data_IF_170288517153
#
_entry.id   IF_170288517153
#
_cell.length_a   1.000
_cell.length_b   1.000
_cell.length_c   1.000
_cell.angle_alpha   90.00
_cell.angle_beta   90.00
_cell.angle_gamma   90.00
#
_symmetry.space_group_name_H-M   'P 1'
#
loop_
_entity.id
_entity.type
_entity.pdbx_description
1 polymer ?
#
# COMPACT_ATOMS: atom_id res chain seq x y z
N UNK A 1 -32.44 -87.13 -49.85
CA UNK A 1 -32.57 -86.05 -50.87
C UNK A 1 -32.74 -84.97 -50.47
N UNK A 2 -31.37 -84.09 -49.90
CA UNK A 2 -31.40 -82.63 -50.11
C UNK A 2 -30.70 -82.10 -51.44
N UNK A 3 -31.42 -81.54 -51.75
CA UNK A 3 -30.76 -80.45 -53.27
C UNK A 3 -30.49 -78.98 -52.75
N UNK A 4 -28.85 -78.65 -52.86
CA UNK A 4 -28.60 -76.96 -52.74
C UNK A 4 -28.86 -76.48 -53.81
N UNK A 5 -29.07 -75.35 -53.48
CA UNK A 5 -29.09 -74.02 -54.62
C UNK A 5 -27.99 -73.33 -53.99
N UNK A 6 -27.17 -73.38 -54.54
CA UNK A 6 -26.16 -72.80 -54.60
C UNK A 6 -26.24 -71.18 -55.72
N UNK A 7 -26.12 -70.25 -54.80
CA UNK A 7 -26.99 -68.64 -55.53
C UNK A 7 -25.10 -68.18 -55.59
N UNK A 8 -24.81 -67.72 -57.19
CA UNK A 8 -23.55 -67.19 -57.60
C UNK A 8 -23.34 -66.11 -56.85
N UNK A 9 -22.06 -65.56 -56.91
CA UNK A 9 -21.90 -64.63 -56.26
C UNK A 9 -21.94 -62.84 -57.17
N UNK A 10 -22.18 -63.10 -58.47
CA UNK A 10 -22.53 -62.29 -59.07
C UNK A 10 -23.71 -61.49 -59.38
N UNK A 11 -24.74 -61.93 -59.23
CA UNK A 11 -26.19 -61.95 -58.36
C UNK A 11 -26.39 -60.68 -57.54
N UNK A 12 -25.51 -60.89 -56.17
CA UNK A 12 -25.40 -60.24 -55.03
C UNK A 12 -24.97 -59.00 -55.46
N UNK A 13 -23.99 -58.80 -56.25
CA UNK A 13 -23.12 -57.73 -56.21
C UNK A 13 -24.26 -56.49 -57.13
N UNK A 14 -24.76 -57.11 -58.81
CA UNK A 14 -26.14 -56.79 -59.32
C UNK A 14 -27.12 -56.08 -58.56
N UNK A 15 -27.25 -57.11 -57.64
CA UNK A 15 -28.54 -55.91 -57.13
C UNK A 15 -27.90 -54.98 -55.71
N UNK A 16 -26.95 -54.82 -55.71
CA UNK A 16 -26.46 -54.14 -54.75
C UNK A 16 -26.35 -53.01 -55.32
N UNK A 17 -25.78 -52.93 -56.39
CA UNK A 17 -25.75 -51.70 -57.60
C UNK A 17 -26.55 -50.89 -58.01
N UNK A 18 -27.88 -51.85 -58.19
CA UNK A 18 -29.33 -51.11 -58.44
C UNK A 18 -29.90 -50.73 -57.56
N UNK A 19 -29.89 -50.58 -56.09
CA UNK A 19 -30.28 -50.13 -55.04
C UNK A 19 -29.70 -48.98 -55.07
N UNK A 20 -28.33 -49.12 -54.84
CA UNK A 20 -27.75 -47.68 -55.15
C UNK A 20 -27.85 -46.33 -55.59
N UNK A 21 -28.48 -47.17 -57.13
CA UNK A 21 -28.28 -45.96 -58.10
C UNK A 21 -29.89 -45.72 -58.08
N UNK A 22 -30.75 -46.08 -57.28
CA UNK A 22 -32.28 -45.65 -57.07
C UNK A 22 -32.05 -44.60 -55.59
N UNK A 23 -31.52 -45.28 -54.79
CA UNK A 23 -31.12 -43.83 -53.54
C UNK A 23 -30.86 -42.87 -53.84
N UNK A 24 -29.75 -42.89 -54.88
CA UNK A 24 -29.12 -41.53 -55.11
C UNK A 24 -29.74 -40.35 -56.05
N UNK A 25 -31.02 -41.35 -57.00
CA UNK A 25 -31.81 -40.34 -58.05
C UNK A 25 -32.95 -40.11 -56.90
N UNK A 26 -33.40 -40.54 -55.62
CA UNK A 26 -34.24 -39.95 -54.67
C UNK A 26 -33.69 -38.90 -54.15
N UNK A 27 -32.38 -38.49 -53.33
CA UNK A 27 -31.98 -37.61 -52.83
C UNK A 27 -31.47 -36.60 -53.95
N UNK A 28 -31.29 -36.59 -54.82
CA UNK A 28 -31.22 -35.35 -55.82
C UNK A 28 -32.37 -34.62 -56.60
N UNK A 29 -33.70 -35.91 -56.33
CA UNK A 29 -34.98 -34.97 -56.43
C UNK A 29 -35.54 -34.35 -55.56
N UNK A 30 -35.26 -34.47 -54.06
CA UNK A 30 -35.60 -33.79 -53.16
C UNK A 30 -35.34 -32.20 -52.63
N UNK A 31 -34.21 -32.57 -53.80
CA UNK A 31 -33.71 -30.82 -53.84
C UNK A 31 -34.46 -30.15 -54.66
N UNK A 32 -34.90 -30.52 -55.88
CA UNK A 32 -35.71 -29.18 -56.78
C UNK A 32 -37.24 -28.76 -56.01
N UNK A 33 -37.49 -29.27 -55.22
CA UNK A 33 -38.76 -28.94 -54.30
C UNK A 33 -38.58 -27.94 -52.60
N UNK A 34 -37.40 -27.85 -52.28
CA UNK A 34 -37.44 -26.69 -51.21
C UNK A 34 -38.26 -25.82 -52.07
N UNK A 35 -39.34 -25.35 -50.81
CA UNK A 35 -40.28 -24.25 -51.26
C UNK A 35 -39.22 -22.97 -51.18
N UNK A 36 -38.98 -22.05 -52.12
CA UNK A 36 -38.04 -20.96 -52.19
C UNK A 36 -38.82 -20.04 -50.47
N UNK A 37 -37.71 -20.24 -49.77
CA UNK A 37 -37.50 -19.00 -48.28
C UNK A 37 -37.83 -17.90 -49.23
N UNK A 38 -38.57 -17.36 -48.81
CA UNK A 38 -38.64 -16.12 -49.55
C UNK A 38 -38.34 -15.39 -47.96
N UNK A 39 -37.13 -15.00 -48.34
CA UNK A 39 -36.02 -13.62 -47.98
C UNK A 39 -36.58 -12.48 -48.09
N UNK A 40 -37.32 -12.69 -46.47
CA UNK A 40 -38.24 -11.37 -46.16
C UNK A 40 -37.47 -10.37 -46.52
N UNK A 41 -37.74 -9.18 -46.88
CA UNK A 41 -37.20 -7.51 -47.26
C UNK A 41 -36.51 -7.83 -46.41
N UNK A 42 -35.08 -7.64 -46.64
CA UNK A 42 -34.13 -7.10 -45.13
C UNK A 42 -34.88 -6.10 -45.05
N UNK A 43 -34.94 -4.99 -43.92
CA UNK A 43 -35.65 -3.97 -43.17
C UNK A 43 -34.29 -3.02 -43.38
N UNK A 44 -34.07 -2.57 -44.17
CA UNK A 44 -32.56 -1.90 -44.96
C UNK A 44 -32.84 -0.94 -44.29
N UNK A 45 -33.87 0.23 -43.78
CA UNK A 45 -34.27 1.28 -43.37
C UNK A 45 -35.15 1.23 -41.56
N UNK A 46 -34.91 0.41 -41.29
CA UNK A 46 -35.43 0.05 -39.57
C UNK A 46 -34.00 1.09 -39.07
N UNK A 47 -33.92 2.15 -38.43
CA UNK A 47 -33.27 2.99 -37.90
C UNK A 47 -33.23 3.08 -36.55
N UNK A 48 -31.92 1.88 -36.06
CA UNK A 48 -32.25 2.29 -34.54
C UNK A 48 -32.03 3.25 -33.26
N UNK A 49 -31.34 4.50 -34.21
CA UNK A 49 -31.10 6.18 -33.50
C UNK A 49 -32.60 6.29 -33.02
N UNK A 50 -33.90 5.63 -34.29
CA UNK A 50 -35.08 6.40 -33.88
C UNK A 50 -35.78 5.87 -32.20
N UNK A 51 -34.99 4.55 -31.55
CA UNK A 51 -35.51 3.54 -30.45
C UNK A 51 -34.83 4.20 -29.58
N UNK A 52 -33.79 4.92 -29.52
CA UNK A 52 -32.95 5.45 -28.18
C UNK A 52 -31.68 4.40 -27.91
N UNK A 53 -31.90 3.21 -28.69
CA UNK A 53 -30.46 2.36 -28.75
C UNK A 53 -29.65 2.06 -29.76
N UNK A 54 -28.65 3.03 -29.83
CA UNK A 54 -28.20 3.19 -31.20
C UNK A 54 -27.06 1.80 -30.85
N UNK A 55 -27.20 0.92 -31.79
CA UNK A 55 -26.03 0.11 -32.28
C UNK A 55 -24.76 0.50 -32.78
N UNK A 56 -23.85 0.81 -31.70
CA UNK A 56 -22.48 0.95 -31.91
C UNK A 56 -21.72 -0.19 -31.67
N UNK A 57 -20.51 -0.06 -31.77
CA UNK A 57 -19.06 -0.99 -31.63
C UNK A 57 -19.26 -2.49 -31.96
N UNK A 58 -19.47 -3.22 -31.23
CA UNK A 58 -19.28 -4.94 -31.87
C UNK A 58 -21.61 -4.98 -31.51
N UNK A 59 -22.02 -4.60 -31.35
CA UNK A 59 -23.50 -4.38 -30.98
C UNK A 59 -24.20 -4.46 -32.49
N UNK A 60 -23.43 -3.18 -33.65
CA UNK A 60 -23.91 -2.91 -35.09
C UNK A 60 -23.94 -4.42 -35.65
N UNK A 61 -22.85 -5.42 -35.81
CA UNK A 61 -22.76 -6.02 -36.71
C UNK A 61 -23.34 -7.93 -36.11
N UNK A 62 -24.15 -7.59 -35.31
CA UNK A 62 -25.23 -8.36 -35.13
C UNK A 62 -26.13 -8.70 -35.71
N UNK A 63 -26.97 -9.80 -35.71
CA UNK A 63 -28.56 -9.91 -36.71
C UNK A 63 -29.63 -9.52 -35.88
N UNK A 64 -30.51 -9.80 -36.35
CA UNK A 64 -31.63 -8.71 -35.54
C UNK A 64 -31.97 -9.90 -34.36
N UNK A 65 -32.20 -10.80 -34.88
CA UNK A 65 -32.56 -12.41 -33.46
C UNK A 65 -31.80 -12.19 -32.51
N UNK A 66 -30.57 -11.95 -32.48
CA UNK A 66 -29.68 -11.51 -31.22
C UNK A 66 -30.06 -10.80 -30.13
N UNK A 67 -31.13 -10.11 -30.39
CA UNK A 67 -31.50 -8.88 -28.94
C UNK A 67 -33.18 -9.45 -29.29
N UNK A 68 -33.64 -9.57 -30.41
CA UNK A 68 -35.11 -10.01 -30.57
C UNK A 68 -35.57 -11.13 -30.45
N UNK A 69 -35.61 -11.70 -29.23
CA UNK A 69 -36.12 -13.17 -28.93
C UNK A 69 -37.28 -13.15 -29.61
N UNK A 70 -37.39 -14.78 -30.08
CA UNK A 70 -38.97 -15.02 -30.75
C UNK A 70 -39.39 -13.95 -31.36
N UNK A 71 -38.76 -12.74 -32.15
CA UNK A 71 -39.06 -12.01 -33.28
C UNK A 71 -39.93 -10.62 -32.52
N UNK A 72 -39.71 -10.81 -31.30
CA UNK A 72 -40.07 -9.41 -30.27
C UNK A 72 -39.30 -8.37 -30.38
N UNK A 73 -39.66 -7.53 -30.98
CA UNK A 73 -39.09 -6.12 -31.56
C UNK A 73 -39.72 -5.00 -30.43
N UNK A 74 -40.37 -5.11 -29.51
CA UNK A 74 -40.79 -4.16 -28.55
C UNK A 74 -40.64 -4.60 -27.28
N UNK A 75 -39.94 -3.62 -25.86
CA UNK A 75 -39.78 -4.07 -25.04
C UNK A 75 -38.06 -4.74 -25.16
N UNK A 76 -37.40 -4.76 -26.01
CA UNK A 76 -36.07 -5.05 -25.73
C UNK A 76 -35.31 -4.44 -25.05
N UNK A 77 -34.65 -5.10 -23.64
CA UNK A 77 -33.84 -3.73 -22.56
C UNK A 77 -32.90 -3.08 -23.44
N UNK A 78 -32.50 -1.82 -23.00
CA UNK A 78 -31.24 -1.16 -23.50
C UNK A 78 -30.10 -0.58 -22.76
N UNK A 79 -30.90 -1.29 -21.27
CA UNK A 79 -29.53 -1.38 -20.66
C UNK A 79 -28.63 -2.29 -20.55
N UNK A 80 -27.11 -2.59 -20.10
CA UNK A 80 -26.31 -3.55 -20.46
C UNK A 80 -26.77 -4.86 -19.60
N UNK A 81 -27.37 -4.77 -18.18
CA UNK A 81 -27.59 -5.79 -17.51
C UNK A 81 -28.59 -6.72 -17.74
N UNK A 82 -29.13 -5.93 -18.58
CA UNK A 82 -31.11 -6.55 -19.10
C UNK A 82 -30.69 -7.42 -20.39
N UNK A 83 -29.37 -7.11 -20.75
CA UNK A 83 -29.42 -8.32 -21.92
C UNK A 83 -28.16 -9.00 -21.51
N UNK A 84 -26.71 -8.52 -20.40
CA UNK A 84 -25.72 -8.91 -20.45
C UNK A 84 -25.81 -10.14 -18.86
N UNK A 85 -27.06 -9.52 -18.08
CA UNK A 85 -27.41 -10.25 -16.63
C UNK A 85 -27.81 -11.50 -16.48
N UNK A 86 -27.22 -12.30 -15.90
CA UNK A 86 -27.67 -13.63 -15.84
C UNK A 86 -28.85 -13.78 -15.53
N UNK A 87 -29.76 -14.46 -16.57
CA UNK A 87 -31.13 -14.70 -16.41
C UNK A 87 -31.90 -13.91 -17.64
N UNK A 88 -31.06 -13.17 -18.11
CA UNK A 88 -31.82 -12.45 -19.13
C UNK A 88 -32.23 -13.24 -20.41
N UNK A 89 -33.53 -12.62 -20.95
CA UNK A 89 -34.10 -13.26 -21.93
C UNK A 89 -33.05 -13.27 -23.32
N UNK A 90 -32.63 -12.37 -23.92
CA UNK A 90 -31.32 -12.26 -24.72
C UNK A 90 -29.99 -12.88 -23.96
N UNK A 91 -29.48 -13.98 -24.95
CA UNK A 91 -28.54 -14.79 -24.77
C UNK A 91 -26.89 -14.28 -24.66
N UNK A 92 -26.69 -13.11 -23.98
CA UNK A 92 -25.17 -12.15 -23.82
C UNK A 92 -24.36 -13.18 -22.90
N UNK A 93 -23.22 -12.76 -23.21
CA UNK A 93 -22.38 -13.37 -21.91
C UNK A 93 -22.56 -12.02 -20.95
N UNK A 94 -22.47 -12.74 -19.44
CA UNK A 94 -22.56 -12.20 -18.61
C UNK A 94 -21.25 -11.87 -17.58
N UNK A 95 -20.97 -11.20 -16.36
CA UNK A 95 -19.55 -10.69 -16.42
C UNK A 95 -18.91 -12.08 -15.74
N UNK A 96 -17.77 -12.44 -15.79
CA UNK A 96 -16.84 -13.47 -15.81
C UNK A 96 -16.38 -13.43 -14.55
N UNK A 97 -16.23 -14.73 -14.11
CA UNK A 97 -16.01 -15.09 -12.32
C UNK A 97 -15.04 -14.27 -12.25
N UNK A 98 -13.79 -13.83 -13.20
CA UNK A 98 -12.63 -13.24 -12.79
C UNK A 98 -13.08 -11.77 -13.07
N UNK A 99 -14.18 -11.02 -12.90
CA UNK A 99 -14.64 -9.72 -13.39
C UNK A 99 -14.40 -9.32 -11.43
N UNK A 100 -13.63 -7.89 -11.53
CA UNK A 100 -13.43 -7.24 -10.69
C UNK A 100 -15.54 -7.25 -9.99
N UNK A 101 -15.58 -7.29 -8.33
CA UNK A 101 -17.01 -6.88 -8.00
C UNK A 101 -17.38 -5.57 -8.43
N UNK A 102 -17.94 -4.92 -8.79
CA UNK A 102 -19.30 -3.80 -9.15
C UNK A 102 -20.84 -4.14 -9.85
N UNK A 103 -21.34 -2.68 -9.85
CA UNK A 103 -22.36 -2.99 -9.86
C UNK A 103 -22.86 -3.22 -11.59
N UNK A 104 -23.67 -3.46 -12.06
CA UNK A 104 -24.51 -3.68 -13.30
C UNK A 104 -24.49 -1.95 -14.14
N UNK A 105 -23.86 -1.13 -13.67
CA UNK A 105 -23.62 -0.03 -14.89
C UNK A 105 -21.83 -0.10 -15.50
N UNK A 106 -22.60 -0.82 -16.35
CA UNK A 106 -21.27 -1.74 -16.86
C UNK A 106 -20.72 -0.46 -17.74
N UNK A 107 -21.41 0.79 -18.33
CA UNK A 107 -20.65 1.71 -19.15
C UNK A 107 -19.65 2.78 -18.17
N UNK A 108 -19.70 2.91 -16.83
CA UNK A 108 -18.99 2.76 -16.11
C UNK A 108 -17.58 2.99 -15.99
N UNK A 109 -17.59 1.95 -16.53
CA UNK A 109 -15.88 1.22 -17.05
C UNK A 109 -15.72 0.85 -19.01
N UNK A 110 -16.43 -0.12 -19.34
CA UNK A 110 -16.67 -0.51 -20.12
C UNK A 110 -17.76 -0.01 -21.40
N UNK A 111 -16.80 0.30 -22.97
CA UNK A 111 -18.12 1.15 -24.11
C UNK A 111 -18.05 -0.04 -25.06
N UNK A 112 -18.87 0.28 -25.81
CA UNK A 112 -19.02 -0.51 -26.15
C UNK A 112 -18.26 -0.97 -28.01
N UNK A 113 -17.57 -0.12 -27.95
CA UNK A 113 -16.58 0.09 -28.99
C UNK A 113 -14.82 -0.54 -28.38
N UNK A 114 -14.82 -0.22 -27.35
CA UNK A 114 -13.39 -0.78 -26.36
C UNK A 114 -14.04 -1.35 -25.07
N UNK A 115 -14.83 -2.89 -25.25
CA UNK A 115 -15.06 -3.76 -23.75
C UNK A 115 -14.05 -4.20 -23.33
N UNK A 116 -12.97 -4.81 -24.03
CA UNK A 116 -11.34 -5.37 -23.15
C UNK A 116 -10.68 -5.11 -23.73
N UNK A 117 -9.32 -4.15 -22.96
CA UNK A 117 -9.64 -3.87 -21.49
C UNK A 117 -10.23 -2.71 -21.05
N UNK A 118 -11.03 -2.78 -19.98
CA UNK A 118 -12.15 -1.37 -19.58
C UNK A 118 -11.16 -0.27 -19.80
N UNK A 119 -11.70 0.66 -20.33
CA UNK A 119 -11.38 2.15 -20.82
C UNK A 119 -11.52 2.83 -19.96
N UNK A 120 -13.01 3.15 -19.48
CA UNK A 120 -13.01 3.69 -18.23
C UNK A 120 -12.91 3.15 -16.60
N UNK A 121 -12.85 3.88 -15.94
CA UNK A 121 -13.08 3.52 -14.41
C UNK A 121 -13.53 4.16 -13.32
N UNK A 122 -15.13 4.73 -12.92
CA UNK A 122 -15.65 4.80 -11.92
C UNK A 122 -15.54 4.08 -10.49
N UNK A 123 -14.91 4.68 -9.57
CA UNK A 123 -14.58 3.75 -8.31
C UNK A 123 -15.74 4.18 -7.67
N UNK A 124 -16.93 5.17 -7.89
CA UNK A 124 -18.41 4.87 -7.40
C UNK A 124 -19.41 3.41 -7.86
N UNK A 125 -18.77 2.54 -8.53
CA UNK A 125 -19.19 1.93 -9.32
C UNK A 125 -18.55 0.31 -9.14
N UNK A 126 -17.19 0.69 -8.26
CA UNK A 126 -16.24 -0.78 -8.10
C UNK A 126 -17.05 -0.91 -6.12
N UNK A 127 -16.96 -2.18 -6.10
CA UNK A 127 -17.44 -2.86 -4.82
C UNK A 127 -16.45 -3.70 -3.82
N UNK A 128 -16.03 -3.67 -2.56
CA UNK A 128 -15.10 -4.37 -2.02
C UNK A 128 -14.30 -3.26 -1.38
N UNK A 129 -13.37 -4.03 -1.03
CA UNK A 129 -12.59 -3.37 -0.32
C UNK A 129 -11.61 -2.53 -0.97
N UNK A 130 -10.25 -1.44 -0.87
CA UNK A 130 -9.88 -1.48 -1.62
C UNK A 130 -8.44 -2.01 -1.96
N UNK A 131 -7.88 -2.96 -0.74
CA UNK A 131 -6.65 -3.48 -0.44
C UNK A 131 -7.17 -4.93 -1.60
N UNK A 132 -8.27 -5.53 -1.72
CA UNK A 132 -8.69 -6.33 -3.04
C UNK A 132 -8.50 -6.13 -3.95
N UNK A 133 -8.38 -4.84 -4.76
CA UNK A 133 -7.83 -4.60 -6.18
C UNK A 133 -6.37 -3.88 -5.95
N UNK A 134 -6.60 -3.23 -5.10
CA UNK A 134 -5.07 -2.41 -4.71
C UNK A 134 -3.69 -3.11 -4.03
N UNK A 135 -3.76 -4.59 -4.83
CA UNK A 135 -2.55 -5.65 -4.05
C UNK A 135 -1.52 -5.11 -5.14
N UNK A 136 -1.52 -4.49 -6.20
CA UNK A 136 -0.30 -4.58 -6.99
C UNK A 136 -0.05 -5.59 -8.29
N UNK A 137 -1.32 -6.61 -8.16
CA UNK A 137 -1.80 -7.65 -9.46
C UNK A 137 -2.62 -7.07 -9.96
N UNK A 138 -4.02 -6.21 -9.74
CA UNK A 138 -4.93 -5.76 -10.41
C UNK A 138 -4.61 -4.27 -10.91
N UNK A 139 -4.53 -3.22 -9.87
CA UNK A 139 -4.16 -2.49 -9.65
C UNK A 139 -2.86 -1.64 -8.49
N UNK A 140 -2.52 -0.69 -8.75
CA UNK A 140 -1.19 -0.19 -7.69
C UNK A 140 -1.36 -0.23 -6.51
N UNK A 141 -0.77 -0.74 -5.72
CA UNK A 141 -0.89 -1.01 -4.23
C UNK A 141 0.03 -0.07 -3.81
N UNK A 142 0.07 -0.45 -2.21
CA UNK A 142 1.22 0.34 -1.59
C UNK A 142 2.65 1.05 -2.28
N UNK A 143 2.68 2.00 -2.14
CA UNK A 143 4.21 2.20 -2.97
C UNK A 143 5.73 2.22 -1.71
N UNK A 144 7.03 1.96 -2.62
CA UNK A 144 8.15 2.04 -1.42
C UNK A 144 7.68 3.38 -0.53
N UNK A 145 7.34 3.99 -0.49
CA UNK A 145 7.45 5.45 0.28
C UNK A 145 6.37 5.27 0.88
N UNK A 146 5.07 4.67 1.31
CA UNK A 146 3.85 4.80 1.71
C UNK A 146 3.96 3.88 3.50
N UNK A 147 4.05 4.89 3.69
CA UNK A 147 3.67 4.25 5.50
C UNK A 147 3.32 2.96 5.65
N UNK A 148 3.97 2.71 6.85
CA UNK A 148 4.18 0.98 7.01
C UNK A 148 2.70 0.97 7.63
N UNK A 149 1.34 0.40 7.28
CA UNK A 149 0.09 0.45 8.14
C UNK A 149 -0.74 -0.82 7.50
N UNK A 150 -1.40 -1.40 8.17
CA UNK A 150 -2.40 -2.42 7.86
C UNK A 150 -4.23 -1.80 8.03
N UNK A 151 -4.29 -1.06 8.06
CA UNK A 151 -5.34 -0.25 7.75
C UNK A 151 -5.86 -0.25 6.54
N UNK A 152 -7.03 -0.46 6.01
CA UNK A 152 -8.05 0.12 5.00
C UNK A 152 -7.35 0.94 4.09
N UNK A 153 -7.51 1.70 2.75
CA UNK A 153 -7.01 2.95 2.47
C UNK A 153 -7.98 4.01 2.32
N UNK A 154 -9.55 3.62 2.49
CA UNK A 154 -10.09 4.78 2.96
C UNK A 154 -10.21 5.46 4.28
N UNK A 155 -9.04 4.53 5.40
CA UNK A 155 -8.88 5.30 6.60
C UNK A 155 -7.92 6.53 6.39
N UNK A 156 -7.27 6.70 5.46
CA UNK A 156 -6.16 7.84 5.03
C UNK A 156 -6.73 8.84 3.52
N UNK A 157 -7.02 7.71 2.87
CA UNK A 157 -7.44 8.19 1.17
C UNK A 157 -8.68 7.97 1.07
N UNK A 158 -9.20 9.29 -0.19
CA UNK A 158 -10.39 9.14 -0.90
C UNK A 158 -10.06 8.63 -2.32
N UNK A 159 -11.60 8.62 -3.21
CA UNK A 159 -11.32 8.52 -4.15
C UNK A 159 -10.95 9.46 -4.85
N UNK A 160 -11.16 10.61 -4.89
CA UNK A 160 -11.01 12.06 -5.01
C UNK A 160 -10.27 12.37 -4.84
N UNK A 161 -9.23 12.23 -3.81
CA UNK A 161 -8.40 13.02 -3.25
C UNK A 161 -6.96 11.91 -2.97
N UNK A 162 -6.27 10.97 -3.67
CA UNK A 162 -5.76 9.40 -3.49
C UNK A 162 -4.31 10.34 -3.00
N UNK A 163 -3.79 11.40 -3.65
CA UNK A 163 -2.39 12.47 -3.44
C UNK A 163 -2.41 12.42 -1.80
N UNK A 164 -3.49 13.49 -1.52
CA UNK A 164 -3.98 14.20 -0.23
C UNK A 164 -4.33 13.29 1.02
N UNK A 165 -3.46 12.25 0.75
CA UNK A 165 -3.83 11.24 2.39
C UNK A 165 -3.83 11.98 3.74
N UNK A 166 -4.67 12.02 4.35
CA UNK A 166 -4.93 12.62 5.67
C UNK A 166 -4.20 11.47 6.62
N UNK A 167 -3.40 11.86 7.45
CA UNK A 167 -2.57 11.01 8.81
C UNK A 167 -2.87 12.02 10.40
N UNK A 168 -3.35 10.96 10.93
CA UNK A 168 -3.04 12.22 12.24
C UNK A 168 -2.10 11.10 13.24
N UNK A 169 -1.76 12.22 14.44
CA UNK A 169 -0.60 11.48 15.38
C UNK A 169 -1.35 11.18 16.65
N UNK A 170 -2.18 11.03 16.50
CA UNK A 170 -3.68 10.64 17.58
C UNK A 170 -3.41 8.85 17.55
N UNK A 171 -3.10 8.52 19.05
CA UNK A 171 -2.57 7.51 19.06
C UNK A 171 -1.54 6.65 18.59
N UNK A 172 -0.93 7.45 18.05
CA UNK A 172 0.81 6.92 17.84
C UNK A 172 1.07 7.38 19.61
N UNK A 173 2.20 6.25 19.82
CA UNK A 173 2.82 6.10 20.89
C UNK A 173 3.96 6.21 21.40
N UNK A 174 4.43 4.78 20.57
CA UNK A 174 6.03 4.32 20.26
C UNK A 174 6.07 4.60 18.80
N UNK A 175 7.72 4.15 19.04
CA UNK A 175 8.25 3.51 17.41
C UNK A 175 8.36 4.76 16.55
N UNK A 176 8.33 6.33 17.01
CA UNK A 176 8.43 7.05 15.85
C UNK A 176 9.44 7.29 14.77
N UNK A 177 10.79 6.60 14.94
CA UNK A 177 11.57 6.05 14.11
C UNK A 177 11.46 5.45 13.23
N UNK A 178 10.10 4.50 13.28
CA UNK A 178 9.91 3.51 11.86
C UNK A 178 9.17 4.92 10.81
N UNK A 179 8.84 5.84 11.18
CA UNK A 179 7.82 6.78 10.16
C UNK A 179 9.14 8.10 10.19
N UNK A 180 9.97 8.51 10.88
CA UNK A 180 10.39 9.65 11.23
C UNK A 180 11.96 9.14 10.50
N UNK A 181 11.85 8.21 9.21
CA UNK A 181 13.80 7.97 8.66
C UNK A 181 13.64 8.47 7.64
N UNK A 182 13.26 9.89 7.62
CA UNK A 182 13.64 10.24 5.93
C UNK A 182 13.61 10.25 4.77
N UNK A 183 12.64 9.15 4.95
CA UNK A 183 11.74 8.46 3.61
C UNK A 183 10.62 8.70 3.45
N UNK A 184 9.80 8.52 4.94
CA UNK A 184 8.51 8.41 5.48
C UNK A 184 7.58 9.67 5.59
N UNK A 185 9.02 10.26 6.79
CA UNK A 185 8.29 11.40 7.34
C UNK A 185 9.92 12.36 7.37
N UNK A 186 10.20 13.60 7.70
CA UNK A 186 11.12 14.07 8.01
C UNK A 186 11.95 13.56 8.99
N UNK A 187 12.99 13.05 9.12
CA UNK A 187 13.68 12.28 10.16
C UNK A 187 14.60 13.19 11.04
N UNK A 188 15.38 13.10 11.76
CA UNK A 188 16.56 13.93 12.67
C UNK A 188 17.10 14.73 12.02
N UNK A 189 16.62 16.06 12.84
CA UNK A 189 17.47 17.34 12.20
C UNK A 189 19.10 17.16 12.77
N UNK A 190 20.18 17.38 11.79
CA UNK A 190 21.49 17.88 11.56
C UNK A 190 22.16 18.13 12.94
N UNK A 191 21.27 19.38 14.19
CA UNK A 191 21.32 19.65 15.32
C UNK A 191 20.57 18.82 16.44
N UNK A 192 19.99 17.77 15.39
CA UNK A 192 19.48 17.37 17.27
C UNK A 192 20.71 16.92 17.45
N UNK A 193 20.65 16.31 18.82
CA UNK A 193 21.48 15.59 19.26
C UNK A 193 21.71 13.87 19.34
N UNK A 194 22.79 13.80 19.32
CA UNK A 194 22.97 12.59 19.21
C UNK A 194 22.54 11.18 20.09
N UNK A 195 21.52 10.33 19.41
CA UNK A 195 21.28 9.76 20.11
C UNK A 195 21.63 7.99 20.11
N UNK A 196 22.28 7.33 21.02
CA UNK A 196 22.55 6.28 21.11
C UNK A 196 23.78 6.09 20.57
N UNK A 197 24.81 4.71 20.97
CA UNK A 197 26.16 4.34 20.41
C UNK A 197 26.52 2.54 20.02
N UNK A 198 26.89 2.57 19.16
CA UNK A 198 27.42 1.10 19.05
C UNK A 198 26.52 0.13 18.72
N UNK A 199 24.85 1.05 18.09
CA UNK A 199 24.09 -0.33 17.56
C UNK A 199 22.78 -0.38 18.17
N UNK A 200 22.69 0.12 19.75
CA UNK A 200 21.37 0.31 20.22
C UNK A 200 20.51 1.78 20.12
N UNK A 201 19.30 1.60 18.87
CA UNK A 201 19.02 2.87 19.18
C UNK A 201 17.93 3.26 20.41
N UNK A 202 18.07 4.62 20.95
CA UNK A 202 17.53 5.16 21.81
C UNK A 202 15.99 5.29 21.14
N UNK A 203 14.91 5.29 21.95
CA UNK A 203 14.03 5.10 21.22
C UNK A 203 13.24 6.86 21.32
N UNK A 204 12.51 7.44 20.51
CA UNK A 204 12.04 8.33 20.34
C UNK A 204 11.85 8.87 21.89
N UNK A 205 10.70 8.44 22.26
CA UNK A 205 9.66 8.14 23.38
C UNK A 205 10.56 8.20 25.13
N UNK A 206 11.43 8.13 24.75
CA UNK A 206 12.38 8.23 26.28
C UNK A 206 12.85 9.25 26.55
N UNK A 207 12.61 10.56 25.59
CA UNK A 207 12.78 12.41 25.45
C UNK A 207 12.01 12.97 24.98
N UNK A 208 11.11 12.12 23.83
CA UNK A 208 10.31 13.27 23.76
C UNK A 208 8.70 12.63 24.29
N UNK A 209 7.91 13.98 24.53
CA UNK A 209 6.42 13.56 24.84
C UNK A 209 5.79 12.82 24.19
N UNK A 210 5.13 11.84 24.10
CA UNK A 210 3.79 10.91 23.75
C UNK A 210 2.89 11.87 23.69
N UNK A 211 2.49 12.83 24.07
CA UNK A 211 1.29 13.16 24.86
C UNK A 211 1.12 14.67 23.56
N UNK A 212 2.03 15.66 23.33
CA UNK A 212 2.24 16.50 22.73
C UNK A 212 2.73 16.53 20.95
N UNK A 213 2.23 16.15 19.99
CA UNK A 213 3.12 15.47 18.84
C UNK A 213 3.16 16.53 17.60
N UNK A 214 2.35 18.28 18.46
CA UNK A 214 2.13 19.14 17.57
C UNK A 214 3.31 20.24 17.87
N UNK A 215 3.94 19.38 18.98
CA UNK A 215 5.75 20.91 19.09
C UNK A 215 6.43 19.88 19.32
N UNK A 216 6.91 18.96 18.54
CA UNK A 216 8.37 18.49 19.38
C UNK A 216 9.31 19.26 20.49
N UNK A 217 9.25 20.65 20.31
CA UNK A 217 9.84 21.42 21.79
C UNK A 217 10.25 21.48 22.62
N UNK A 218 9.52 20.03 23.59
CA UNK A 218 9.80 20.04 24.93
C UNK A 218 10.39 18.30 24.70
N UNK A 219 11.83 18.32 24.83
CA UNK A 219 12.24 17.15 24.95
C UNK A 219 12.85 16.79 26.71
N UNK A 220 12.61 16.10 27.08
CA UNK A 220 13.22 15.49 28.75
C UNK A 220 14.34 15.42 28.43
N UNK A 221 15.65 16.19 29.12
CA UNK A 221 17.04 15.30 28.95
C UNK A 221 17.09 14.27 30.01
N UNK A 222 17.88 12.71 29.07
CA UNK A 222 17.75 11.45 29.65
C UNK A 222 19.30 10.98 29.57
N UNK A 223 19.83 11.52 30.62
CA UNK A 223 21.04 11.18 30.80
C UNK A 223 21.54 10.07 30.73
N UNK A 224 20.77 8.91 31.21
CA UNK A 224 21.30 7.34 30.28
C UNK A 224 21.33 6.83 29.92
N UNK A 225 20.53 7.69 28.48
CA UNK A 225 20.18 7.77 27.30
C UNK A 225 21.93 8.19 26.17
N UNK A 226 22.29 9.08 27.33
CA UNK A 226 23.48 10.20 26.40
C UNK A 226 24.64 9.46 26.51
N UNK A 227 24.80 8.18 26.55
CA UNK A 227 26.01 7.61 26.73
C UNK A 227 27.17 7.59 25.62
N UNK A 228 28.67 8.13 25.94
CA UNK A 228 29.53 8.02 24.86
C UNK A 228 29.91 9.58 24.10
N UNK A 229 29.34 10.91 25.37
CA UNK A 229 29.81 11.86 24.65
C UNK A 229 30.71 12.73 26.20
N UNK A 230 31.28 14.06 25.71
CA UNK A 230 32.43 14.41 27.23
C UNK A 230 30.94 14.94 27.85
N UNK A 231 31.04 15.50 29.21
CA UNK A 231 30.06 16.86 29.44
C UNK A 231 30.28 17.76 28.70
N UNK A 232 31.46 18.44 28.29
CA UNK A 232 31.47 19.60 27.60
C UNK A 232 31.04 19.70 26.91
N UNK A 233 30.70 18.91 25.69
CA UNK A 233 30.10 19.11 24.37
C UNK A 233 28.93 19.90 24.59
N UNK A 234 28.13 19.10 25.71
CA UNK A 234 26.65 19.63 26.11
C UNK A 234 26.51 20.94 27.17
N UNK A 235 27.23 20.99 28.08
CA UNK A 235 26.95 21.96 29.03
C UNK A 235 28.39 23.19 29.34
N UNK A 236 29.41 23.00 27.96
CA UNK A 236 30.05 24.29 27.73
C UNK A 236 29.79 24.64 26.65
N UNK A 237 29.98 23.72 25.16
CA UNK A 237 29.57 24.46 23.94
C UNK A 237 28.26 24.13 23.32
N UNK A 238 27.61 24.09 23.91
CA UNK A 238 26.08 23.86 23.55
C UNK A 238 26.04 23.81 22.22
N UNK A 239 25.56 22.66 21.16
CA UNK A 239 25.46 22.78 19.87
C UNK A 239 24.55 22.65 19.74
N UNK A 240 23.03 22.19 20.24
CA UNK A 240 21.60 21.57 20.08
C UNK A 240 20.98 22.11 20.25
N UNK A 241 19.91 21.85 19.29
CA UNK A 241 18.37 22.50 19.86
C UNK A 241 18.21 22.83 21.18
N UNK A 242 17.76 23.66 21.86
CA UNK A 242 17.27 23.56 22.93
C UNK A 242 18.17 23.44 24.39
N UNK A 243 18.97 23.22 24.00
CA UNK A 243 20.55 23.13 24.98
C UNK A 243 20.67 24.75 25.01
N UNK A 244 21.48 25.39 26.02
CA UNK A 244 21.74 26.67 26.52
C UNK A 244 23.67 26.36 26.54
N UNK A 245 24.30 26.94 25.80
CA UNK A 245 25.69 27.31 26.78
C UNK A 245 25.84 27.44 28.04
N UNK A 246 26.95 27.23 28.83
CA UNK A 246 27.00 27.35 29.82
C UNK A 246 26.79 28.94 30.59
N UNK A 247 26.02 28.99 31.55
CA UNK A 247 26.09 30.61 31.97
C UNK A 247 27.15 30.88 33.06
N UNK A 248 27.89 30.64 33.39
CA UNK A 248 29.13 30.53 34.25
C UNK A 248 28.43 31.08 35.36
N UNK A 249 27.53 30.36 36.06
CA UNK A 249 26.81 30.96 37.44
C UNK A 249 27.02 29.44 38.49
N UNK A 250 27.10 30.05 39.75
CA UNK A 250 27.53 29.03 40.86
C UNK A 250 26.05 27.50 40.60
N UNK A 251 25.30 27.91 39.87
CA UNK A 251 23.81 26.38 39.44
C UNK A 251 24.58 25.29 38.58
N UNK A 252 25.97 25.17 38.68
CA UNK A 252 26.66 23.92 38.35
C UNK A 252 25.97 23.17 36.72
N UNK A 253 25.62 24.44 36.35
CA UNK A 253 25.36 24.23 34.66
C UNK A 253 26.30 23.73 33.66
N UNK A 254 27.73 23.75 34.17
CA UNK A 254 28.67 24.35 33.27
C UNK A 254 30.14 24.32 33.98
N UNK A 255 31.49 24.41 33.68
CA UNK A 255 32.91 24.49 34.37
C UNK A 255 32.99 25.94 34.81
N UNK A 256 32.46 25.93 36.31
CA UNK A 256 33.22 27.69 37.10
C UNK A 256 34.35 27.55 36.09
N UNK A 257 34.32 29.29 35.91
CA UNK A 257 35.07 30.16 35.52
C UNK A 257 36.45 30.61 36.92
N UNK A 258 37.40 31.03 36.37
CA UNK A 258 38.44 31.33 37.52
C UNK A 258 38.04 32.46 38.65
N UNK A 259 36.84 33.32 38.17
CA UNK A 259 36.51 33.98 39.06
C UNK A 259 35.27 33.30 40.38
N UNK A 260 35.06 32.35 39.92
CA UNK A 260 33.81 31.42 41.00
C UNK A 260 34.64 30.12 41.50
N UNK A 261 35.73 29.86 40.81
CA UNK A 261 36.94 28.48 41.21
C UNK A 261 37.92 28.97 40.72
N UNK A 262 38.85 29.49 40.77
CA UNK A 262 40.17 30.16 40.66
C UNK A 262 41.16 28.41 40.59
N UNK A 263 40.98 27.02 41.50
CA UNK A 263 41.58 25.87 41.10
C UNK A 263 40.75 24.82 40.52
N UNK A 264 39.53 25.44 39.91
CA UNK A 264 38.90 24.45 39.34
C UNK A 264 39.59 23.77 38.17
N UNK A 265 40.22 22.56 37.48
CA UNK A 265 40.24 22.72 36.23
C UNK A 265 40.18 23.48 34.84
N UNK A 266 41.18 23.98 34.23
CA UNK A 266 40.24 24.48 32.62
C UNK A 266 40.17 23.42 31.21
N UNK A 267 40.20 22.59 31.96
CA UNK A 267 39.90 21.30 30.52
C UNK A 267 39.84 19.91 31.19
N UNK A 268 39.49 18.83 30.56
CA UNK A 268 39.44 17.22 31.33
C UNK A 268 37.54 17.07 31.07
N UNK A 269 37.54 15.91 31.38
CA UNK A 269 36.13 15.29 31.25
C UNK A 269 35.81 15.43 32.78
N UNK A 270 34.67 16.16 32.82
CA UNK A 270 34.08 16.67 34.31
C UNK A 270 33.75 14.93 35.36
N UNK A 271 33.65 13.83 34.21
CA UNK A 271 33.21 12.26 34.98
C UNK A 271 34.43 11.84 35.99
N UNK A 272 35.84 12.25 35.45
CA UNK A 272 37.17 12.39 36.46
C UNK A 272 36.76 12.44 37.77
N UNK A 273 35.97 13.53 37.64
CA UNK A 273 35.67 14.02 39.59
C UNK A 273 34.27 14.13 40.26
N UNK A 274 33.34 14.61 38.99
CA UNK A 274 31.94 14.41 39.50
C UNK A 274 30.99 13.25 39.28
N UNK A 275 30.32 12.90 39.96
CA UNK A 275 29.25 11.71 39.93
C UNK A 275 27.77 12.33 38.84
N UNK A 276 28.08 11.62 37.64
CA UNK A 276 26.99 12.21 36.38
C UNK A 276 25.54 12.06 36.70
N UNK A 277 25.14 11.47 37.83
CA UNK A 277 24.11 11.29 38.25
C UNK A 277 23.18 12.56 38.82
N UNK A 278 24.19 12.70 40.38
CA UNK A 278 23.68 13.88 41.26
C UNK A 278 24.73 15.29 40.54
N UNK A 279 25.54 15.04 40.08
CA UNK A 279 26.55 16.12 39.86
C UNK A 279 27.46 16.36 41.51
N UNK A 280 26.74 16.36 42.43
CA UNK A 280 26.82 16.52 43.57
C UNK A 280 28.14 15.66 44.69
N UNK A 281 28.95 15.06 44.22
CA UNK A 281 30.47 14.51 44.73
C UNK A 281 31.43 14.70 44.01
N UNK A 282 31.97 16.20 44.22
CA UNK A 282 33.63 16.15 43.88
C UNK A 282 33.77 14.92 45.33
N UNK A 283 34.51 14.16 44.73
CA UNK A 283 34.68 12.50 45.84
C UNK A 283 34.72 13.53 47.40
N UNK A 284 33.34 13.26 48.43
CA UNK A 284 33.70 13.66 49.71
C UNK A 284 34.69 13.36 50.50
N UNK A 285 35.52 14.60 50.53
CA UNK A 285 36.50 14.57 51.34
C UNK A 285 36.35 13.29 52.50
N UNK A 286 36.71 12.71 53.14
CA UNK A 286 36.41 11.68 54.14
C UNK A 286 37.11 12.39 55.75
N UNK A 287 36.31 12.50 56.80
CA UNK A 287 36.71 13.51 57.68
C UNK A 287 38.10 13.79 58.37
N UNK A 288 39.09 12.84 57.82
CA UNK A 288 40.29 12.52 58.16
C UNK A 288 41.27 12.85 56.90
N UNK A 289 40.78 13.45 56.14
CA UNK A 289 41.37 14.49 54.58
C UNK A 289 42.28 15.59 55.32
N UNK A 290 43.40 15.45 54.60
CA UNK A 290 43.93 17.13 54.96
C UNK A 290 43.46 18.05 54.43
N UNK A 291 43.09 19.08 55.35
CA UNK A 291 42.85 20.47 55.06
C UNK A 291 43.69 21.32 53.58
N UNK A 292 43.62 20.87 52.37
CA UNK A 292 44.01 21.17 51.46
C UNK A 292 43.36 22.30 50.29
N UNK A 293 44.00 23.17 50.05
CA UNK A 293 43.26 23.73 47.81
C UNK A 293 44.05 23.07 46.92
N UNK A 294 45.29 22.02 47.31
CA UNK A 294 45.87 21.24 46.33
C UNK A 294 44.77 20.38 45.38
N UNK A 295 45.32 20.37 44.21
CA UNK A 295 44.58 19.85 42.84
C UNK A 295 44.96 18.34 43.75
N UNK A 296 43.95 17.58 43.08
CA UNK A 296 43.48 15.50 44.04
C UNK A 296 45.00 15.16 43.36
N UNK A 297 45.12 14.96 41.97
CA UNK A 297 46.10 14.40 42.07
C UNK A 297 48.32 14.85 41.72
N UNK A 298 47.98 16.02 42.53
CA UNK A 298 48.80 16.43 43.85
C UNK A 298 49.76 15.35 44.88
N UNK A 299 48.75 14.70 45.45
CA UNK A 299 48.06 13.97 46.63
C UNK A 299 47.55 12.31 46.21
N UNK A 300 47.02 12.14 44.95
CA UNK A 300 46.13 10.74 44.83
C UNK A 300 47.12 11.19 43.27
N UNK A 301 48.21 10.00 42.97
CA UNK A 301 48.69 9.86 41.68
C UNK A 301 48.28 8.53 41.23
N UNK A 302 47.55 8.05 41.50
CA UNK A 302 46.79 6.83 40.77
C UNK A 302 45.28 7.49 40.21
N UNK A 303 45.32 7.63 39.18
CA UNK A 303 44.27 7.71 38.37
C UNK A 303 42.92 6.46 38.64
N UNK A 304 41.69 7.01 38.96
CA UNK A 304 40.57 6.64 39.24
C UNK A 304 40.50 5.49 40.49
N UNK A 305 41.44 5.64 41.32
CA UNK A 305 41.44 4.93 42.69
C UNK A 305 42.05 6.02 44.10
N UNK A 306 41.14 6.64 44.59
CA UNK A 306 41.39 8.11 46.24
C UNK A 306 40.58 7.71 47.04
N UNK A 307 40.85 5.95 46.97
CA UNK A 307 40.13 5.55 48.28
C UNK A 307 41.60 4.70 48.69
N UNK A 308 42.73 4.86 48.43
CA UNK A 308 44.07 4.06 48.50
C UNK A 308 44.86 4.73 49.88
N UNK A 309 44.75 6.16 49.88
CA UNK A 309 45.83 6.71 50.93
C UNK A 309 44.58 7.62 52.08
N UNK A 310 44.57 6.57 52.77
CA UNK A 310 44.14 6.72 54.27
C UNK A 310 44.83 7.17 55.21
#
# INVERSE_FOLDING_TARGET
>A
MRVSTDMTQDSVLRQRIRAGVHALAALLLGLAFAPSAFAAPAHANFDHLTTGFELTGQHRDLPCESCHVNAMFQGTPKDCGGCHGIGSLVRATAKPANHILATDQCGACHTPIAWNPAVNFDHTQARGSCSTCHNGTMAQGKGPTHIVTDLECDACHTTLSWAGAMFTHVGVTSGCATCHDGVHADGLAANHFPIGTGGAAVPCEACHSTTEFTTWAVATMNHPAAVAQSCASCHETANFVGMHPSTDTAAGDSRPSAKLDSLHPTAGDCAQCHDTTTFSQSASRPANHIPTSAPCLQCHTTAGNYALYS
#
